data_IF_874605468522
#
_entry.id   IF_874605468522
#
_cell.length_a   1.000
_cell.length_b   1.000
_cell.length_c   1.000
_cell.angle_alpha   90.00
_cell.angle_beta   90.00
_cell.angle_gamma   90.00
#
_symmetry.space_group_name_H-M   'P 1'
#
loop_
_entity.id
_entity.type
_entity.pdbx_description
1 polymer ?
#
# COMPACT_ATOMS: atom_id res chain seq x y z
N UNK A 1 -12.62 37.66 -23.52
CA UNK A 1 -11.72 36.87 -24.05
C UNK A 1 -10.87 35.70 -23.60
N UNK A 2 -11.91 34.71 -23.40
CA UNK A 2 -11.26 33.48 -22.45
C UNK A 2 -11.69 32.18 -22.58
N UNK A 3 -12.24 32.17 -24.29
CA UNK A 3 -12.80 30.84 -24.70
C UNK A 3 -11.47 29.78 -25.58
N UNK A 4 -10.48 30.66 -25.57
CA UNK A 4 -9.34 29.64 -27.00
C UNK A 4 -8.02 28.75 -25.87
N UNK A 5 -8.25 29.38 -24.75
CA UNK A 5 -7.28 28.55 -23.80
C UNK A 5 -7.80 27.16 -23.61
N UNK A 6 -8.81 26.72 -23.43
CA UNK A 6 -9.19 25.43 -22.76
C UNK A 6 -9.48 24.56 -23.76
N UNK A 7 -9.78 24.82 -25.36
CA UNK A 7 -9.53 23.73 -26.22
C UNK A 7 -8.19 22.93 -26.47
N UNK A 8 -7.17 24.24 -26.78
CA UNK A 8 -5.40 23.46 -26.84
C UNK A 8 -4.85 23.04 -25.72
N UNK A 9 -5.12 23.16 -24.30
CA UNK A 9 -5.19 22.35 -22.97
C UNK A 9 -6.01 21.20 -23.42
N UNK A 10 -7.03 20.96 -23.77
CA UNK A 10 -7.64 19.97 -23.69
C UNK A 10 -7.23 18.42 -24.59
N UNK A 11 -6.34 19.08 -26.09
CA UNK A 11 -5.79 18.26 -26.69
C UNK A 11 -4.65 18.13 -25.51
N UNK A 12 -3.60 18.77 -25.24
CA UNK A 12 -2.59 18.50 -24.50
C UNK A 12 -2.38 17.91 -23.50
N UNK A 13 -4.14 17.59 -22.49
CA UNK A 13 -4.41 17.59 -21.19
C UNK A 13 -4.16 15.97 -21.37
N UNK A 14 -4.70 15.38 -22.32
CA UNK A 14 -4.70 13.99 -22.90
C UNK A 14 -3.06 13.48 -22.80
N UNK A 15 -2.27 14.18 -23.86
CA UNK A 15 -1.00 13.55 -23.64
C UNK A 15 -0.16 13.82 -22.40
N UNK A 16 -0.57 14.86 -21.82
CA UNK A 16 -0.10 14.74 -20.02
C UNK A 16 -0.11 14.08 -19.44
N UNK A 17 -1.37 13.71 -19.19
CA UNK A 17 -2.16 12.53 -18.59
C UNK A 17 -1.64 11.23 -18.93
N UNK A 18 -1.38 10.38 -20.09
CA UNK A 18 -1.09 10.09 -20.71
C UNK A 18 0.37 9.53 -20.37
N UNK A 19 1.41 10.36 -20.71
CA UNK A 19 3.07 10.38 -20.50
C UNK A 19 3.04 10.41 -19.05
N UNK A 20 1.89 11.33 -17.98
CA UNK A 20 2.34 11.47 -16.57
C UNK A 20 2.09 10.10 -16.11
N UNK A 21 1.13 9.19 -16.46
CA UNK A 21 0.57 8.14 -16.13
C UNK A 21 1.33 6.59 -16.71
N UNK A 22 2.24 6.78 -17.40
CA UNK A 22 3.56 5.89 -18.11
C UNK A 22 4.40 6.23 -17.28
N UNK A 23 5.12 7.52 -17.36
CA UNK A 23 6.00 8.03 -16.03
C UNK A 23 5.64 7.40 -14.55
N UNK A 24 5.21 6.94 -14.29
CA UNK A 24 4.49 6.32 -13.40
C UNK A 24 5.51 5.03 -12.40
N UNK A 25 5.38 4.23 -14.02
CA UNK A 25 6.29 2.90 -13.85
C UNK A 25 7.58 3.44 -13.41
N UNK A 26 8.49 3.47 -14.44
CA UNK A 26 10.06 4.25 -14.15
C UNK A 26 10.30 4.65 -12.78
N UNK A 27 9.37 5.70 -12.25
CA UNK A 27 9.78 6.46 -10.90
C UNK A 27 9.33 5.33 -10.00
N UNK A 28 8.66 4.42 -9.86
CA UNK A 28 8.10 3.44 -8.65
C UNK A 28 9.18 2.35 -9.25
N UNK A 29 9.63 1.99 -9.99
CA UNK A 29 10.81 1.17 -10.38
C UNK A 29 11.66 1.68 -9.97
N UNK A 30 12.49 3.13 -9.74
CA UNK A 30 13.67 3.75 -8.94
C UNK A 30 13.62 3.94 -8.34
N UNK A 31 12.15 4.05 -7.13
CA UNK A 31 12.18 3.68 -5.94
C UNK A 31 11.99 2.29 -5.12
N UNK A 32 12.30 1.24 -5.91
CA UNK A 32 11.76 0.25 -5.42
C UNK A 32 13.40 -0.61 -5.39
N UNK A 33 14.18 -0.45 -6.61
CA UNK A 33 15.84 -0.98 -7.04
C UNK A 33 16.28 -0.12 -5.80
N UNK A 34 16.32 1.32 -4.96
CA UNK A 34 16.39 2.09 -4.82
C UNK A 34 18.37 2.21 -5.05
N UNK A 35 19.54 1.71 -3.81
CA UNK A 35 20.53 1.68 -4.44
C UNK A 35 21.51 0.66 -5.11
N UNK A 36 20.30 -0.68 -4.89
CA UNK A 36 20.57 -1.81 -5.97
C UNK A 36 20.66 -0.79 -7.68
N UNK A 37 20.00 -0.01 -8.39
CA UNK A 37 20.16 0.44 -9.77
C UNK A 37 21.20 0.68 -9.69
N UNK A 38 22.52 1.10 -9.21
CA UNK A 38 23.85 1.26 -9.26
C UNK A 38 24.19 0.40 -9.85
N UNK A 39 24.46 -0.95 -8.96
CA UNK A 39 25.15 -2.46 -9.99
C UNK A 39 24.47 -2.34 -11.41
N UNK A 40 22.56 -2.21 -11.01
CA UNK A 40 21.68 -2.64 -12.57
C UNK A 40 22.56 -1.53 -13.43
N UNK A 41 22.91 -0.43 -13.18
CA UNK A 41 23.40 1.11 -14.15
C UNK A 41 25.01 0.57 -14.85
N UNK A 42 25.86 -0.32 -13.68
CA UNK A 42 26.89 -0.17 -14.10
C UNK A 42 27.05 -1.66 -15.01
N UNK A 43 26.12 -2.77 -14.65
CA UNK A 43 26.06 -3.82 -15.72
C UNK A 43 25.40 -3.14 -17.48
N UNK A 44 24.30 -2.04 -17.28
CA UNK A 44 24.28 -1.28 -18.33
C UNK A 44 25.45 -0.76 -19.52
N UNK A 45 26.62 -0.29 -18.38
CA UNK A 45 27.41 0.52 -19.05
C UNK A 45 28.89 -0.70 -19.58
N UNK A 46 29.10 -1.14 -18.36
CA UNK A 46 30.11 -2.37 -18.90
C UNK A 46 30.21 -3.33 -20.41
N UNK A 47 29.11 -3.13 -20.95
CA UNK A 47 29.13 -3.34 -22.44
C UNK A 47 28.95 -5.55 -22.55
N UNK A 48 28.65 -5.78 -21.29
CA UNK A 48 28.52 -7.24 -21.31
C UNK A 48 26.49 -7.38 -21.63
N UNK A 49 26.03 -5.98 -21.42
CA UNK A 49 24.64 -6.37 -21.65
C UNK A 49 23.92 -7.76 -22.63
N UNK A 50 24.58 -7.24 -23.87
CA UNK A 50 23.94 -8.39 -24.59
C UNK A 50 24.28 -9.87 -24.62
N UNK A 51 25.21 -10.26 -23.85
CA UNK A 51 26.00 -11.86 -23.79
C UNK A 51 24.79 -12.48 -22.62
N UNK A 52 24.43 -11.50 -21.68
CA UNK A 52 23.92 -11.79 -20.39
C UNK A 52 22.28 -11.68 -20.78
N UNK A 53 22.17 -10.68 -21.37
CA UNK A 53 20.52 -10.44 -21.84
C UNK A 53 20.37 -11.76 -22.53
N UNK A 54 21.02 -12.24 -23.77
CA UNK A 54 20.98 -13.45 -24.60
C UNK A 54 21.33 -14.89 -23.49
N UNK A 55 21.76 -14.84 -22.61
CA UNK A 55 21.87 -16.15 -21.52
C UNK A 55 20.58 -16.28 -20.84
N UNK A 56 19.75 -14.41 -19.99
CA UNK A 56 18.90 -14.52 -19.27
C UNK A 56 17.64 -14.12 -20.45
N UNK A 57 17.30 -14.82 -21.78
CA UNK A 57 16.18 -13.92 -22.65
C UNK A 57 15.15 -14.22 -22.32
N UNK A 58 14.55 -15.31 -21.39
CA UNK A 58 13.22 -15.20 -20.82
C UNK A 58 13.03 -14.51 -19.85
N UNK A 59 14.54 -13.92 -19.01
CA UNK A 59 13.79 -12.73 -18.21
C UNK A 59 13.83 -11.44 -18.41
N UNK A 60 13.96 -11.59 -19.77
CA UNK A 60 14.38 -9.78 -20.57
C UNK A 60 12.92 -10.21 -21.30
N UNK A 61 12.61 -10.91 -21.99
CA UNK A 61 10.91 -11.26 -22.29
C UNK A 61 10.33 -11.23 -21.20
N UNK A 62 10.10 -12.26 -20.16
CA UNK A 62 9.31 -11.83 -19.31
C UNK A 62 9.12 -10.57 -18.38
N UNK A 63 10.46 -9.57 -18.35
CA UNK A 63 10.10 -8.09 -18.22
C UNK A 63 9.74 -7.39 -19.29
N UNK A 64 9.80 -7.42 -20.25
CA UNK A 64 9.36 -6.62 -21.33
C UNK A 64 7.68 -6.91 -21.63
N UNK A 65 7.38 -8.22 -21.25
CA UNK A 65 5.76 -8.82 -21.55
C UNK A 65 5.47 -8.10 -20.12
N UNK A 66 5.52 -8.39 -19.09
CA UNK A 66 5.45 -7.43 -18.32
C UNK A 66 5.04 -5.88 -17.83
N UNK A 67 6.01 -4.83 -18.49
CA UNK A 67 6.07 -3.97 -19.13
C UNK A 67 5.28 -3.83 -19.58
N UNK A 68 5.09 -4.08 -21.13
CA UNK A 68 3.23 -3.99 -21.75
C UNK A 68 1.74 -4.16 -20.81
N UNK A 69 1.79 -5.05 -19.91
CA UNK A 69 0.71 -5.05 -18.87
C UNK A 69 1.17 -4.42 -18.03
N UNK A 70 1.77 -3.68 -17.39
CA UNK A 70 1.58 -2.80 -16.63
C UNK A 70 1.29 -1.16 -17.25
N UNK A 71 2.00 -0.79 -18.64
CA UNK A 71 1.67 0.08 -19.17
C UNK A 71 -0.07 0.09 -19.73
N UNK A 72 -0.54 -1.54 -19.86
CA UNK A 72 -2.13 -1.00 -20.44
C UNK A 72 -2.51 -0.63 -19.08
N UNK A 73 -2.11 -1.51 -17.80
CA UNK A 73 -3.13 -0.90 -16.58
C UNK A 73 -2.99 -0.20 -16.12
N UNK A 74 -1.66 0.60 -16.36
CA UNK A 74 -1.51 2.32 -15.64
C UNK A 74 -1.99 3.27 -16.62
N UNK A 75 -2.74 3.11 -17.97
CA UNK A 75 -3.28 3.96 -18.88
C UNK A 75 -4.57 4.18 -18.27
N UNK A 76 -5.29 2.58 -17.94
CA UNK A 76 -6.56 2.56 -17.81
C UNK A 76 -7.36 2.58 -16.26
N UNK A 77 -6.51 2.48 -15.34
CA UNK A 77 -6.79 2.75 -13.99
C UNK A 77 -6.21 3.87 -13.15
N UNK A 78 -5.25 4.58 -13.91
CA UNK A 78 -4.18 5.75 -13.69
C UNK A 78 -3.52 5.24 -12.16
N UNK A 79 -3.49 4.28 -11.72
CA UNK A 79 -3.04 3.53 -10.80
C UNK A 79 -2.13 2.68 -10.38
N UNK A 80 -0.76 2.96 -9.61
CA UNK A 80 0.03 1.74 -9.88
C UNK A 80 0.69 1.44 -8.44
N UNK A 81 0.21 0.21 -7.43
CA UNK A 81 0.37 0.15 -6.48
C UNK A 81 2.11 -0.74 -6.26
N UNK A 82 2.64 -0.08 -5.39
CA UNK A 82 4.60 -1.02 -5.43
C UNK A 82 4.60 -2.50 -5.96
N UNK A 83 3.32 -3.55 -5.38
CA UNK A 83 3.26 -4.97 -5.77
C UNK A 83 2.98 -5.39 -7.06
N UNK A 84 2.66 -4.61 -7.86
CA UNK A 84 3.02 -4.51 -9.39
C UNK A 84 4.42 -4.61 -10.39
N UNK A 85 5.12 -3.58 -9.61
CA UNK A 85 6.36 -3.78 -9.73
C UNK A 85 7.21 -4.61 -9.28
N UNK A 86 6.61 -5.73 -8.26
CA UNK A 86 7.57 -6.97 -7.74
C UNK A 86 7.82 -7.91 -8.49
N UNK A 87 7.30 -8.05 -9.38
CA UNK A 87 7.70 -8.96 -10.34
C UNK A 87 8.91 -8.77 -11.07
N UNK A 88 8.97 -7.74 -11.92
CA UNK A 88 10.27 -7.11 -12.55
C UNK A 88 11.15 -7.30 -11.77
N UNK A 89 11.12 -6.64 -9.84
CA UNK A 89 12.17 -6.63 -9.45
C UNK A 89 12.85 -7.90 -8.95
N UNK A 90 12.25 -9.19 -9.05
CA UNK A 90 12.68 -10.23 -9.00
C UNK A 90 13.27 -11.05 -10.18
N UNK A 91 12.80 -10.59 -11.43
CA UNK A 91 13.15 -11.01 -12.90
C UNK A 91 14.28 -10.41 -13.48
N UNK A 92 14.80 -8.99 -12.15
CA UNK A 92 15.84 -7.91 -12.66
C UNK A 92 16.80 -8.62 -11.79
N UNK A 93 16.74 -9.82 -10.93
CA UNK A 93 17.89 -10.00 -9.98
C UNK A 93 19.19 -10.24 -10.33
N UNK A 94 18.49 -11.64 -11.58
CA UNK A 94 20.20 -11.85 -12.26
C UNK A 94 20.94 -11.04 -12.92
N UNK A 95 19.99 -9.62 -13.13
CA UNK A 95 20.88 -8.28 -13.69
C UNK A 95 22.02 -7.84 -12.73
N UNK A 96 21.65 -7.43 -11.94
CA UNK A 96 22.27 -6.68 -10.41
C UNK A 96 22.76 -7.68 -10.00
N UNK A 97 22.93 -9.11 -10.07
CA UNK A 97 24.14 -9.99 -9.66
C UNK A 97 24.80 -9.71 -10.44
N UNK A 98 24.92 -9.86 -11.64
CA UNK A 98 25.91 -9.29 -12.52
C UNK A 98 26.89 -8.13 -12.38
N UNK A 99 25.98 -6.93 -12.27
CA UNK A 99 25.98 -5.94 -11.86
C UNK A 99 26.91 -5.83 -10.75
N UNK A 100 26.58 -6.30 -9.23
CA UNK A 100 27.40 -6.31 -8.39
C UNK A 100 28.68 -7.05 -8.66
N UNK A 101 28.67 -8.15 -9.38
CA UNK A 101 30.13 -9.21 -9.55
C UNK A 101 30.74 -7.63 -10.04
N UNK A 102 31.14 -6.99 -10.98
CA UNK A 102 31.59 -5.98 -11.47
C UNK A 102 31.69 -5.05 -10.54
N UNK A 103 30.87 -4.76 -10.01
CA UNK A 103 31.59 -3.43 -8.98
C UNK A 103 32.48 -4.77 -7.61
N UNK A 104 32.24 -5.40 -7.27
CA UNK A 104 33.07 -6.44 -6.40
C UNK A 104 34.88 -6.56 -7.21
N UNK A 105 34.55 -6.84 -8.34
CA UNK A 105 35.64 -7.13 -9.26
C UNK A 105 36.69 -5.83 -9.66
N UNK A 106 35.81 -4.56 -9.36
CA UNK A 106 36.51 -3.57 -9.80
C UNK A 106 36.91 -3.19 -8.56
N UNK A 107 36.28 -3.08 -7.68
CA UNK A 107 36.98 -2.25 -5.79
C UNK A 107 37.12 -3.69 -4.70
N UNK A 108 38.20 -4.17 -5.44
CA UNK A 108 38.49 -5.58 -4.58
C UNK A 108 38.78 -5.32 -3.14
N UNK A 109 39.24 -4.29 -2.64
CA UNK A 109 39.79 -3.33 -1.33
C UNK A 109 38.05 -3.70 -0.63
N UNK A 110 37.63 -3.27 -1.21
CA UNK A 110 35.82 -2.47 -0.73
C UNK A 110 35.07 -3.97 -0.59
N UNK A 111 35.06 -5.02 -1.74
CA UNK A 111 34.18 -6.03 -2.10
C UNK A 111 33.62 -6.22 -0.67
N UNK A 112 34.19 -6.82 0.72
CA UNK A 112 33.92 -6.95 2.15
C UNK A 112 32.70 -5.93 2.55
N UNK A 113 32.76 -4.71 2.39
CA UNK A 113 31.78 -3.16 2.51
C UNK A 113 30.68 -3.48 1.71
N UNK A 114 30.92 -3.78 0.58
CA UNK A 114 29.96 -3.90 -0.25
C UNK A 114 28.92 -4.87 -0.32
N UNK A 115 29.42 -6.21 0.15
CA UNK A 115 28.76 -7.41 0.14
C UNK A 115 27.70 -7.48 1.80
N UNK A 116 28.55 -6.31 2.74
CA UNK A 116 27.85 -6.68 4.48
C UNK A 116 27.32 -5.17 3.99
N UNK A 117 27.27 -4.41 3.37
CA UNK A 117 26.14 -3.30 3.22
C UNK A 117 24.97 -3.95 2.51
N UNK A 118 25.09 -5.28 1.11
CA UNK A 118 24.09 -5.16 0.31
C UNK A 118 23.19 -6.29 1.51
N UNK A 119 23.81 -7.04 2.80
CA UNK A 119 23.44 -7.88 3.46
C UNK A 119 22.60 -7.07 4.36
N UNK A 120 22.92 -5.84 4.76
CA UNK A 120 22.33 -5.44 5.87
C UNK A 120 20.74 -4.60 5.07
N UNK A 121 21.05 -4.47 3.98
CA UNK A 121 20.05 -3.97 2.74
C UNK A 121 19.01 -4.88 3.01
N UNK A 122 19.32 -6.20 2.28
CA UNK A 122 18.20 -7.08 2.20
C UNK A 122 17.75 -7.26 3.73
N UNK A 123 18.50 -7.87 4.82
CA UNK A 123 17.35 -7.36 6.22
C UNK A 123 17.03 -6.48 6.87
N UNK A 124 17.18 -5.70 6.37
CA UNK A 124 16.57 -3.99 6.25
C UNK A 124 15.07 -4.28 5.89
N UNK A 125 15.05 -5.16 4.39
CA UNK A 125 14.01 -4.83 3.50
C UNK A 125 13.23 -6.29 3.63
N UNK A 126 13.31 -7.18 4.74
CA UNK A 126 13.04 -8.34 5.56
C UNK A 126 12.27 -8.11 6.80
N UNK A 127 13.37 -7.37 7.44
CA UNK A 127 12.19 -7.09 8.54
C UNK A 127 11.43 -6.06 8.43
N UNK A 128 10.68 -6.51 9.25
CA UNK A 128 9.40 -5.03 8.91
C UNK A 128 9.69 -4.53 10.63
N UNK A 129 10.85 -3.47 10.91
CA UNK A 129 10.88 -2.92 12.30
C UNK A 129 9.71 -2.08 12.06
N UNK A 130 8.76 -1.79 11.29
CA UNK A 130 8.06 -0.89 11.36
C UNK A 130 7.29 -1.23 12.68
N UNK A 131 6.49 0.00 13.79
CA UNK A 131 5.39 -0.37 14.81
C UNK A 131 4.08 -1.56 13.69
N UNK A 132 3.96 -2.65 13.86
CA UNK A 132 3.44 -3.55 13.21
C UNK A 132 1.53 -2.58 13.32
N UNK A 133 1.00 -3.28 12.30
CA UNK A 133 -0.32 -2.65 12.65
C UNK A 133 -1.15 -2.91 13.94
N UNK A 134 -0.48 -2.99 15.37
CA UNK A 134 -1.04 -3.77 16.01
C UNK A 134 -2.12 -3.18 16.79
N UNK A 135 -3.00 -2.16 16.52
CA UNK A 135 -4.00 -1.67 16.59
C UNK A 135 -5.46 -2.25 16.26
N UNK A 136 -4.82 -2.92 15.28
CA UNK A 136 -5.98 -3.97 14.72
C UNK A 136 -6.48 -5.46 15.42
N UNK A 137 -4.90 -5.50 15.78
CA UNK A 137 -4.62 -6.96 16.69
C UNK A 137 -5.42 -6.28 18.34
N UNK A 138 -5.29 -5.55 19.03
CA UNK A 138 -5.54 -4.92 19.98
C UNK A 138 -6.95 -4.98 19.87
N UNK A 139 -7.46 -3.92 18.74
CA UNK A 139 -9.16 -4.07 18.73
C UNK A 139 -10.16 -5.44 18.63
N UNK A 140 -9.24 -6.20 18.03
CA UNK A 140 -9.66 -7.36 17.53
C UNK A 140 -9.64 -8.68 18.72
N UNK A 141 -8.70 -8.77 19.64
CA UNK A 141 -8.85 -9.21 21.04
C UNK A 141 -9.62 -8.39 21.69
N UNK A 142 -10.06 -7.28 21.84
CA UNK A 142 -11.06 -6.46 22.77
C UNK A 142 -12.30 -7.12 22.31
N UNK A 143 -12.29 -7.10 21.18
CA UNK A 143 -14.00 -7.56 20.19
C UNK A 143 -13.79 -8.70 20.54
N UNK A 144 -13.23 -9.51 20.47
CA UNK A 144 -13.41 -11.02 20.90
C UNK A 144 -13.49 -11.60 22.68
N UNK A 145 -13.48 -10.62 23.12
CA UNK A 145 -13.39 -10.73 24.60
C UNK A 145 -14.88 -9.73 25.29
N UNK A 146 -15.41 -8.92 24.01
CA UNK A 146 -16.54 -8.22 24.46
C UNK A 146 -17.92 -8.80 24.61
N UNK A 147 -18.01 -9.93 24.21
CA UNK A 147 -18.58 -10.90 24.35
C UNK A 147 -20.26 -10.73 23.47
N UNK A 148 -19.98 -9.64 22.50
CA UNK A 148 -21.12 -9.13 21.24
C UNK A 148 -21.20 -10.30 20.59
N UNK A 149 -22.91 -10.13 20.27
CA UNK A 149 -23.10 -10.84 19.45
C UNK A 149 -22.48 -10.41 17.71
N UNK A 150 -21.38 -11.27 16.83
CA UNK A 150 -20.77 -10.78 15.34
C UNK A 150 -22.33 -9.92 14.62
N UNK A 151 -23.11 -10.67 14.59
CA UNK A 151 -24.52 -10.10 13.69
C UNK A 151 -25.08 -8.76 14.64
N UNK A 152 -24.37 -8.16 15.36
CA UNK A 152 -25.23 -6.91 15.84
C UNK A 152 -23.86 -6.06 15.95
N UNK A 153 -22.89 -6.15 15.02
CA UNK A 153 -21.28 -5.67 14.86
C UNK A 153 -21.18 -4.89 13.76
N UNK A 154 -21.59 -3.68 13.53
CA UNK A 154 -21.15 -3.21 12.74
C UNK A 154 -19.69 -2.87 12.09
N UNK A 155 -19.08 -3.43 11.31
CA UNK A 155 -17.25 -3.54 10.97
C UNK A 155 -16.96 -3.03 10.07
N UNK A 156 -16.15 -1.81 9.54
CA UNK A 156 -15.84 -1.99 8.68
C UNK A 156 -14.41 -2.27 8.21
N UNK A 157 -13.94 -2.94 8.51
CA UNK A 157 -12.59 -3.49 8.71
C UNK A 157 -12.02 -5.11 8.70
N UNK A 158 -12.16 -5.33 7.77
CA UNK A 158 -11.91 -6.99 7.77
C UNK A 158 -10.57 -7.59 8.22
N UNK A 159 -9.54 -6.75 8.34
CA UNK A 159 -8.29 -6.95 9.54
C UNK A 159 -8.68 -7.50 11.04
N UNK A 160 -9.69 -5.74 11.59
CA UNK A 160 -9.47 -6.06 12.87
C UNK A 160 -11.02 -7.65 13.26
N UNK A 161 -11.75 -8.05 12.15
CA UNK A 161 -12.67 -8.89 12.22
C UNK A 161 -11.95 -10.42 12.08
N UNK A 162 -10.88 -10.27 11.15
CA UNK A 162 -9.76 -11.26 10.90
C UNK A 162 -9.40 -11.93 12.56
N UNK A 163 -9.04 -10.67 13.12
CA UNK A 163 -8.32 -10.79 14.27
C UNK A 163 -9.40 -11.23 15.46
N UNK A 164 -10.13 -10.99 15.39
CA UNK A 164 -11.41 -10.77 16.51
C UNK A 164 -12.20 -12.68 15.98
N UNK A 165 -11.49 -13.06 14.99
CA UNK A 165 -12.38 -14.42 15.18
C UNK A 165 -13.48 -14.74 13.89
N UNK A 166 -13.76 -13.18 13.74
CA UNK A 166 -14.92 -13.69 13.21
C UNK A 166 -14.89 -13.95 11.47
N UNK A 167 -14.70 -14.74 11.67
CA UNK A 167 -14.45 -15.25 9.54
C UNK A 167 -15.53 -15.03 8.73
N UNK A 168 -16.81 -14.99 9.52
CA UNK A 168 -18.34 -15.10 8.75
C UNK A 168 -18.99 -13.79 8.76
N UNK A 169 -18.08 -12.96 9.62
CA UNK A 169 -18.80 -11.39 9.78
C UNK A 169 -19.09 -10.56 8.53
N UNK A 170 -20.11 -9.69 8.13
CA UNK A 170 -20.40 -9.18 6.60
C UNK A 170 -19.27 -7.58 7.60
N UNK A 171 -18.09 -7.84 6.28
CA UNK A 171 -17.55 -6.37 6.43
C UNK A 171 -18.03 -5.19 5.51
N UNK A 172 -18.42 -4.46 6.49
CA UNK A 172 -19.31 -3.28 5.35
C UNK A 172 -18.26 -2.56 4.54
N UNK A 173 -18.36 -1.56 3.58
CA UNK A 173 -17.53 -0.54 2.83
C UNK A 173 -16.89 0.04 3.37
N UNK A 174 -15.21 -0.03 3.56
CA UNK A 174 -14.75 1.21 4.47
C UNK A 174 -15.07 2.82 3.92
N UNK A 175 -15.07 3.59 4.72
CA UNK A 175 -15.22 4.87 4.60
C UNK A 175 -16.24 5.17 4.39
N UNK A 176 -17.88 4.48 4.01
CA UNK A 176 -18.71 4.97 3.60
C UNK A 176 -19.70 5.64 4.50
N UNK A 177 -20.03 7.40 5.03
CA UNK A 177 -20.57 7.84 6.34
C UNK A 177 -21.87 8.03 5.82
N UNK A 178 -21.88 7.64 4.77
CA UNK A 178 -23.88 7.82 4.55
C UNK A 178 -24.35 6.01 4.89
N UNK A 179 -23.55 5.42 4.92
CA UNK A 179 -24.48 4.09 4.90
C UNK A 179 -23.79 3.93 6.71
N UNK A 180 -22.87 4.33 7.41
CA UNK A 180 -22.74 4.35 8.83
C UNK A 180 -23.81 4.87 9.21
N UNK A 181 -24.15 6.26 8.49
CA UNK A 181 -25.41 7.07 9.46
C UNK A 181 -26.71 6.27 9.05
N UNK A 182 -26.86 5.70 8.23
CA UNK A 182 -28.02 4.84 8.00
C UNK A 182 -27.91 3.53 8.99
N UNK A 183 -26.96 3.08 9.22
CA UNK A 183 -26.84 1.71 9.87
C UNK A 183 -26.91 2.35 11.12
N UNK A 184 -26.41 3.16 11.83
CA UNK A 184 -27.30 3.92 13.26
C UNK A 184 -28.35 4.29 13.19
N UNK A 185 -28.92 4.94 12.35
CA UNK A 185 -30.86 5.45 12.47
C UNK A 185 -31.21 4.00 12.43
N UNK A 186 -30.95 3.05 11.76
CA UNK A 186 -31.34 1.45 11.40
C UNK A 186 -31.51 0.96 13.04
N UNK A 187 -30.80 1.17 13.88
CA UNK A 187 -30.79 0.83 14.96
C UNK A 187 -30.31 -1.11 15.25
N UNK A 188 -30.22 -1.07 14.10
CA UNK A 188 -29.68 -2.84 13.80
C UNK A 188 -28.41 -3.10 14.82
N UNK A 189 -27.34 -2.53 14.58
CA UNK A 189 -26.16 -2.67 15.15
C UNK A 189 -26.07 -1.76 16.63
N UNK A 190 -25.69 -3.02 17.70
CA UNK A 190 -25.43 -2.57 18.92
C UNK A 190 -23.90 -2.10 19.38
N UNK A 191 -22.94 -2.37 18.24
CA UNK A 191 -21.20 -1.98 18.47
C UNK A 191 -20.96 -1.62 16.97
N UNK A 192 -20.10 -0.64 16.58
CA UNK A 192 -19.76 -0.06 15.78
C UNK A 192 -18.31 0.06 15.53
N UNK A 193 -17.69 -0.55 14.92
CA UNK A 193 -15.38 -1.25 14.50
C UNK A 193 -15.61 -0.36 13.29
N UNK A 194 -14.71 0.97 13.63
CA UNK A 194 -14.37 1.90 12.46
C UNK A 194 -12.71 2.07 12.43
N UNK A 195 -12.46 1.43 11.28
CA UNK A 195 -10.67 1.86 10.70
C UNK A 195 -10.62 3.52 10.41
N UNK A 196 -9.80 3.48 10.99
CA UNK A 196 -9.57 5.01 10.51
C UNK A 196 -8.05 5.18 9.99
N UNK A 197 -7.75 5.87 8.69
CA UNK A 197 -6.64 6.39 8.49
C UNK A 197 -5.92 7.56 8.75
N UNK A 198 -4.85 8.09 8.80
CA UNK A 198 -4.03 9.66 9.29
C UNK A 198 -4.44 10.19 7.64
N UNK A 199 -4.68 9.44 6.80
CA UNK A 199 -5.14 10.09 5.03
C UNK A 199 -7.05 10.18 5.20
N UNK A 200 -7.36 10.05 6.00
CA UNK A 200 -8.86 9.98 5.92
C UNK A 200 -9.26 11.67 6.20
N UNK A 201 -10.37 12.15 5.60
CA UNK A 201 -10.74 13.25 5.97
C UNK A 201 -10.93 13.36 7.58
N UNK A 202 -11.27 14.71 8.27
CA UNK A 202 -11.39 14.92 9.58
C UNK A 202 -12.56 13.85 10.45
N UNK A 203 -12.36 12.41 11.12
CA UNK A 203 -13.18 11.88 11.66
C UNK A 203 -13.50 12.05 12.53
N UNK A 204 -12.99 13.20 13.83
CA UNK A 204 -13.50 13.72 14.93
C UNK A 204 -14.66 14.57 14.98
N UNK A 205 -14.73 15.43 14.28
CA UNK A 205 -15.77 16.24 14.10
C UNK A 205 -17.19 15.80 13.31
N UNK A 206 -17.05 14.86 12.77
CA UNK A 206 -17.84 13.72 11.88
C UNK A 206 -18.10 12.89 13.25
N UNK A 207 -17.68 11.86 13.93
CA UNK A 207 -17.66 11.63 15.03
C UNK A 207 -18.83 12.44 16.08
N UNK A 208 -18.15 13.53 16.57
CA UNK A 208 -19.08 14.34 17.49
C UNK A 208 -20.59 15.27 16.82
N UNK A 209 -20.68 15.01 15.61
CA UNK A 209 -21.92 15.32 14.80
C UNK A 209 -22.68 14.01 14.72
N UNK A 210 -22.17 12.34 14.60
CA UNK A 210 -22.86 11.62 14.26
C UNK A 210 -23.65 11.14 16.05
N UNK A 211 -24.42 10.64 15.49
CA UNK A 211 -24.72 10.16 16.84
C UNK A 211 -24.09 8.36 17.25
N UNK A 212 -22.87 8.50 17.62
CA UNK A 212 -21.95 7.75 18.17
C UNK A 212 -20.96 8.28 19.25
N UNK A 213 -21.15 7.32 20.06
CA UNK A 213 -20.53 7.35 21.67
C UNK A 213 -19.51 6.27 21.37
N UNK A 214 -18.15 7.27 21.20
CA UNK A 214 -16.78 6.16 21.50
C UNK A 214 -16.47 5.97 22.76
N UNK A 215 -16.36 4.21 22.97
CA UNK A 215 -16.32 3.47 23.57
C UNK A 215 -15.30 3.14 24.26
N UNK A 216 -14.20 2.58 22.71
CA UNK A 216 -12.82 2.46 22.92
C UNK A 216 -11.90 2.80 21.80
N UNK A 217 -10.63 3.22 22.33
CA UNK A 217 -9.72 3.88 21.29
C UNK A 217 -8.26 3.17 21.02
N UNK A 218 -8.10 2.28 19.39
CA UNK A 218 -7.06 2.12 19.39
C UNK A 218 -6.14 2.43 18.17
N UNK A 219 -5.10 3.23 19.11
CA UNK A 219 -4.45 4.35 18.25
C UNK A 219 -2.68 3.88 17.89
N UNK A 220 -2.23 4.09 17.12
CA UNK A 220 -0.75 4.34 16.47
C UNK A 220 0.21 5.26 16.82
N UNK A 221 1.11 5.78 16.96
CA UNK A 221 1.55 7.06 17.01
C UNK A 221 1.80 7.71 15.76
N UNK A 222 1.04 6.69 14.17
CA UNK A 222 0.98 7.42 13.03
C UNK A 222 -0.46 7.90 12.69
N UNK A 223 -1.20 8.28 13.93
CA UNK A 223 -2.40 8.58 13.32
C UNK A 223 -3.24 7.79 12.90
N UNK A 224 -3.10 6.71 13.02
CA UNK A 224 -4.14 5.97 12.07
C UNK A 224 -4.57 5.17 13.78
N UNK A 225 -5.82 4.55 13.14
CA UNK A 225 -6.42 3.85 14.30
C UNK A 225 -7.77 2.98 14.16
N UNK A 226 -8.73 2.07 15.46
CA UNK A 226 -9.41 1.61 15.19
C UNK A 226 -10.43 1.79 16.23
N UNK A 227 -11.79 2.71 16.09
CA UNK A 227 -12.82 3.33 16.91
C UNK A 227 -13.65 1.93 17.35
N UNK A 228 -14.18 1.83 18.37
CA UNK A 228 -15.01 1.18 18.73
C UNK A 228 -16.11 2.48 19.26
N UNK A 229 -17.30 2.17 19.20
CA UNK A 229 -18.66 3.25 19.31
C UNK A 229 -19.82 2.65 19.68
N UNK A 230 -20.61 3.07 20.35
CA UNK A 230 -21.88 2.44 20.23
C UNK A 230 -22.94 3.78 19.97
N UNK A 231 -24.44 3.70 19.39
CA UNK A 231 -25.10 4.98 19.35
C UNK A 231 -25.31 5.38 20.02
N UNK A 232 -25.73 6.54 20.28
CA UNK A 232 -25.38 7.57 21.68
C UNK A 232 -27.05 7.21 22.49
N UNK A 233 -28.30 7.13 21.67
CA UNK A 233 -29.11 6.28 22.09
C UNK A 233 -29.23 5.24 23.21
N UNK A 234 -28.24 4.13 23.14
CA UNK A 234 -28.33 2.91 23.96
C UNK A 234 -27.48 3.42 24.94
N UNK A 235 -26.13 4.16 25.61
CA UNK A 235 -25.74 4.58 26.36
C UNK A 235 -26.23 5.81 27.22
N UNK A 236 -26.97 5.96 28.27
CA UNK A 236 -27.51 5.80 29.20
C UNK A 236 -27.71 4.88 30.49
N UNK A 237 -27.29 4.34 30.98
CA UNK A 237 -27.57 4.13 32.20
C UNK A 237 -26.61 3.90 33.11
N UNK A 238 -27.29 4.65 34.51
CA UNK A 238 -26.28 4.50 35.52
C UNK A 238 -25.66 3.91 35.96
#
# INVERSE_FOLDING_TARGET
MAGGLIEYARGQARTILFFGSLALIPVKLIQKFGIFLLPLAGFLVAGEVRNTARRHALFVWAIAAHLCVLAIFVVDLQFLAGRYVGLILLLATPFVATGLQLFCARFRHARLLIIALSLVLAAANVISTGTGKTHHINAGKWLANSGTDVAKVYIDSGRTAFHAGWTKAAVAERHNRSEIERAVASQRYELFVLEISRKDPPWESWLRDSALQVVQRFELPNKDAVIVAIPAGKGSKP
#
